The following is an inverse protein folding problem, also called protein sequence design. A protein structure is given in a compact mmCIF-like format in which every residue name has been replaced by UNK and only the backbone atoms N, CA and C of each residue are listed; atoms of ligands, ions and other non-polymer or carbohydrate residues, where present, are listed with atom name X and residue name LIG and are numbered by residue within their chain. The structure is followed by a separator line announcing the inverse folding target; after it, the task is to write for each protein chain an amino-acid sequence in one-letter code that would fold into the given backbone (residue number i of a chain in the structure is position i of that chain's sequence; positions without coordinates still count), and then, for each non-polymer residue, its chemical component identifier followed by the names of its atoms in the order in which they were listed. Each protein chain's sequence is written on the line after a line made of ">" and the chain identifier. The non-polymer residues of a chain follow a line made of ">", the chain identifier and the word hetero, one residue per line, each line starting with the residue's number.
data_IF_899265004035
#
_entry.id   IF_899265004035
#
_cell.length_a   1.000
_cell.length_b   1.000
_cell.length_c   1.000
_cell.angle_alpha   90.00
_cell.angle_beta   90.00
_cell.angle_gamma   90.00
#
_symmetry.space_group_name_H-M   'P 1'
#
loop_
_entity.id
_entity.type
_entity.pdbx_description
1 polymer ?
#
# COMPACT_ATOMS: atom_id res chain seq x y z
N UNK A 1 8.19 -30.78 -6.59
CA UNK A 1 7.84 -29.83 -7.56
C UNK A 1 8.34 -28.91 -7.62
N UNK A 2 9.58 -28.56 -7.58
CA UNK A 2 10.26 -27.14 -7.79
C UNK A 2 9.40 -26.10 -8.11
N UNK A 3 9.23 -24.85 -7.47
CA UNK A 3 8.82 -23.59 -8.00
C UNK A 3 10.33 -22.99 -8.75
N UNK A 4 9.35 -22.94 -9.76
CA UNK A 4 10.43 -22.28 -10.75
C UNK A 4 10.41 -20.40 -10.66
N UNK A 5 11.36 -20.11 -10.52
CA UNK A 5 11.73 -18.54 -10.51
C UNK A 5 11.25 -18.33 -11.46
N UNK A 6 9.91 -17.29 -11.29
CA UNK A 6 9.36 -16.72 -11.97
C UNK A 6 10.34 -15.35 -12.14
N UNK A 7 10.93 -14.90 -13.04
CA UNK A 7 12.04 -14.04 -13.26
C UNK A 7 11.25 -12.38 -13.28
N UNK A 8 10.92 -11.61 -12.39
CA UNK A 8 10.77 -10.21 -12.64
C UNK A 8 11.43 -9.35 -12.87
N UNK A 9 10.96 -8.32 -13.60
CA UNK A 9 12.71 -7.24 -13.56
C UNK A 9 12.30 -6.41 -13.10
N UNK A 10 13.58 -5.67 -12.47
CA UNK A 10 13.95 -4.44 -12.45
C UNK A 10 13.13 -3.56 -11.05
N UNK A 11 13.71 -3.49 -9.91
CA UNK A 11 12.89 -2.92 -9.44
C UNK A 11 12.43 -3.79 -8.05
N UNK A 12 12.71 -4.95 -8.14
CA UNK A 12 11.79 -6.42 -7.15
C UNK A 12 12.31 -6.06 -5.46
N UNK A 13 13.02 -5.42 -4.81
CA UNK A 13 13.46 -5.49 -3.47
C UNK A 13 12.73 -4.85 -2.51
N UNK A 14 12.05 -3.84 -2.83
CA UNK A 14 10.94 -2.73 -2.33
C UNK A 14 9.82 -3.57 -2.51
N UNK A 15 9.56 -3.68 -3.61
CA UNK A 15 7.87 -4.16 -3.92
C UNK A 15 7.81 -5.30 -3.15
N UNK A 16 8.66 -6.52 -3.60
CA UNK A 16 8.26 -7.62 -2.59
C UNK A 16 8.28 -7.67 -1.16
N UNK A 17 9.48 -7.27 -0.36
CA UNK A 17 9.20 -6.33 0.93
C UNK A 17 7.90 -5.40 1.25
N UNK A 18 7.54 -5.10 0.35
CA UNK A 18 5.97 -4.22 1.22
C UNK A 18 5.15 -5.37 0.67
N UNK A 19 5.11 -5.89 -0.42
CA UNK A 19 3.85 -7.11 -0.88
C UNK A 19 4.20 -7.94 0.65
N UNK A 20 4.70 -8.61 1.10
CA UNK A 20 4.86 -9.47 2.19
C UNK A 20 4.24 -8.58 3.56
N UNK A 21 4.80 -7.59 3.96
CA UNK A 21 4.14 -6.82 5.03
C UNK A 21 2.38 -6.27 5.11
N UNK A 22 2.26 -6.28 3.54
CA UNK A 22 0.81 -5.61 3.76
C UNK A 22 -0.28 -7.16 3.51
N UNK A 23 0.45 -8.72 3.27
CA UNK A 23 -0.11 -9.54 3.60
C UNK A 23 -0.21 -10.13 4.69
N UNK A 24 0.86 -9.96 5.33
CA UNK A 24 1.27 -10.07 6.95
C UNK A 24 0.33 -9.22 7.80
N UNK A 25 -0.30 -7.72 7.32
CA UNK A 25 -1.26 -6.62 7.81
C UNK A 25 -2.36 -7.39 8.09
N UNK A 26 -2.64 -7.70 6.46
CA UNK A 26 -4.52 -8.21 6.07
C UNK A 26 -3.85 -9.80 7.21
N UNK A 27 -3.17 -10.82 7.37
CA UNK A 27 -3.92 -11.72 8.32
C UNK A 27 -3.37 -11.38 9.54
N UNK A 28 -2.92 -10.67 9.82
CA UNK A 28 -3.16 -9.81 11.48
C UNK A 28 -4.42 -9.32 11.52
N UNK A 29 -4.96 -8.63 10.97
CA UNK A 29 -6.09 -7.97 10.75
C UNK A 29 -7.20 -8.91 10.74
N UNK A 30 -7.22 -10.35 10.22
CA UNK A 30 -8.12 -11.36 9.99
C UNK A 30 -8.35 -11.80 11.44
N UNK A 31 -6.85 -12.11 11.77
CA UNK A 31 -6.79 -12.65 12.98
C UNK A 31 -7.84 -11.91 13.97
N UNK A 32 -7.78 -10.54 14.49
CA UNK A 32 -8.54 -10.01 15.43
C UNK A 32 -9.48 -10.24 14.74
N UNK A 33 -10.24 -9.80 13.49
CA UNK A 33 -12.03 -10.17 13.25
C UNK A 33 -12.35 -11.58 13.87
N UNK A 34 -11.40 -12.74 13.47
CA UNK A 34 -11.96 -14.40 14.42
C UNK A 34 -12.00 -13.97 15.27
N UNK A 35 -11.20 -13.50 16.16
CA UNK A 35 -11.11 -13.50 17.57
C UNK A 35 -12.62 -13.04 18.18
N UNK A 36 -12.23 -12.16 17.60
CA UNK A 36 -13.49 -10.95 17.61
C UNK A 36 -15.13 -11.25 17.40
N UNK A 37 -14.98 -12.20 16.91
CA UNK A 37 -16.59 -12.65 16.11
C UNK A 37 -17.27 -13.06 16.88
N UNK A 38 -18.37 -13.90 16.51
CA UNK A 38 -19.53 -14.89 17.31
C UNK A 38 -19.32 -16.23 17.25
N UNK A 39 -18.52 -16.66 16.45
CA UNK A 39 -18.33 -17.84 15.55
C UNK A 39 -17.69 -19.08 17.18
N UNK A 40 -18.05 -20.19 16.93
CA UNK A 40 -17.92 -20.99 18.19
C UNK A 40 -16.13 -21.02 18.18
N UNK A 41 -15.81 -22.17 19.33
CA UNK A 41 -14.51 -22.28 19.48
C UNK A 41 -13.86 -23.30 18.06
N UNK A 42 -14.60 -24.03 17.37
CA UNK A 42 -14.43 -25.18 16.60
C UNK A 42 -14.25 -24.57 14.93
N UNK A 43 -15.43 -23.34 14.59
CA UNK A 43 -15.32 -22.57 14.00
C UNK A 43 -14.41 -21.96 13.95
N UNK A 44 -13.71 -20.64 15.13
CA UNK A 44 -12.87 -19.85 15.15
C UNK A 44 -11.51 -20.56 14.71
N UNK A 45 -11.07 -22.20 15.64
CA UNK A 45 -9.82 -23.12 14.72
C UNK A 45 -9.82 -22.88 13.41
N UNK A 46 -11.21 -23.71 13.13
CA UNK A 46 -10.53 -24.16 11.69
C UNK A 46 -10.40 -22.88 10.71
N UNK A 47 -11.05 -21.78 10.91
CA UNK A 47 -10.87 -20.51 9.95
C UNK A 47 -9.06 -19.82 10.34
N UNK A 48 -9.06 -20.38 11.53
CA UNK A 48 -7.59 -19.30 12.13
C UNK A 48 -6.82 -20.18 11.78
N UNK A 49 -6.62 -21.38 11.39
CA UNK A 49 -5.51 -22.64 11.02
C UNK A 49 -5.65 -22.44 9.30
N UNK A 50 -6.61 -22.26 8.57
CA UNK A 50 -6.58 -22.44 6.87
C UNK A 50 -5.76 -20.58 6.96
N UNK A 51 -6.29 -19.66 7.81
CA UNK A 51 -5.28 -18.21 7.60
C UNK A 51 -3.70 -18.85 7.75
N UNK A 52 -3.94 -19.22 8.93
CA UNK A 52 -2.64 -19.84 8.95
C UNK A 52 -1.51 -20.56 7.84
N UNK A 53 -2.14 -21.41 7.83
CA UNK A 53 -1.70 -22.07 6.61
C UNK A 53 -2.13 -21.46 5.22
N UNK A 54 -2.27 -20.26 5.18
CA UNK A 54 -2.55 -19.68 3.98
C UNK A 54 -1.44 -18.83 4.29
N UNK A 55 -1.00 -17.80 5.14
CA UNK A 55 0.23 -17.13 5.37
C UNK A 55 1.83 -18.40 5.20
N UNK A 56 1.58 -19.01 6.10
CA UNK A 56 2.65 -20.19 5.69
C UNK A 56 3.07 -20.66 4.32
N UNK A 57 2.29 -20.20 3.41
CA UNK A 57 2.78 -20.65 1.96
C UNK A 57 3.50 -19.15 1.19
N UNK A 58 3.91 -18.38 2.42
CA UNK A 58 4.68 -16.91 1.20
C UNK A 58 5.08 -16.46 2.77
N UNK A 59 5.51 -16.85 4.15
CA UNK A 59 5.83 -16.48 4.88
C UNK A 59 6.25 -17.23 5.91
N UNK A 60 7.39 -18.03 6.04
CA UNK A 60 7.85 -18.82 6.48
C UNK A 60 8.18 -18.61 8.03
N UNK A 61 8.49 -17.75 8.32
CA UNK A 61 8.71 -16.65 10.09
C UNK A 61 7.82 -17.01 10.82
N UNK A 62 6.53 -16.99 9.88
CA UNK A 62 5.26 -17.78 11.08
C UNK A 62 5.53 -19.06 11.58
N UNK A 63 6.33 -19.60 11.18
CA UNK A 63 6.45 -20.99 11.68
C UNK A 63 7.10 -20.65 13.21
N UNK A 64 7.87 -19.62 13.05
CA UNK A 64 8.85 -19.46 14.10
C UNK A 64 8.16 -18.13 15.27
N UNK A 65 7.31 -17.92 14.90
CA UNK A 65 6.53 -16.96 15.99
C UNK A 65 5.51 -17.52 16.61
N UNK A 66 5.44 -17.01 17.45
CA UNK A 66 4.29 -17.64 19.26
C UNK A 66 3.13 -16.66 18.86
N UNK A 67 2.05 -16.78 18.26
CA UNK A 67 0.61 -16.16 18.10
C UNK A 67 -0.17 -16.47 19.23
N UNK A 68 -0.45 -15.48 19.91
CA UNK A 68 -1.34 -15.94 21.33
C UNK A 68 -3.21 -16.65 20.71
N UNK A 69 -3.09 -16.08 19.81
CA UNK A 69 -4.22 -16.48 19.38
C UNK A 69 -4.56 -17.78 18.23
N UNK A 70 -3.98 -18.15 17.53
CA UNK A 70 -3.13 -19.63 17.74
C UNK A 70 -3.24 -20.82 18.59
N UNK A 71 -2.49 -20.16 20.10
CA UNK A 71 -2.94 -20.76 20.93
C UNK A 71 -3.74 -21.16 21.77
N UNK A 72 -4.64 -19.89 21.43
CA UNK A 72 -5.77 -19.89 22.95
C UNK A 72 -6.83 -20.50 21.73
N UNK A 73 -6.93 -20.77 20.65
CA UNK A 73 -7.61 -21.65 19.64
C UNK A 73 -7.48 -23.01 19.68
N UNK A 74 -6.20 -23.53 19.83
CA UNK A 74 -5.42 -24.85 19.73
C UNK A 74 -5.09 -25.22 18.12
N UNK A 75 -4.24 -24.16 16.94
CA UNK A 75 -4.06 -23.99 16.01
C UNK A 75 -2.49 -24.07 16.12
N UNK A 76 -1.54 -23.99 17.32
CA UNK A 76 -0.66 -24.00 17.72
C UNK A 76 -0.09 -24.40 19.62
N UNK A 77 0.73 -25.07 19.32
CA UNK A 77 0.78 -25.41 20.74
C UNK A 77 2.60 -25.17 20.82
N UNK A 78 3.00 -25.32 22.46
CA UNK A 78 4.68 -25.30 22.84
C UNK A 78 4.39 -26.45 23.84
N UNK A 79 5.91 -27.37 23.33
CA UNK A 79 6.64 -27.96 24.29
C UNK A 79 7.61 -28.24 24.86
N UNK A 80 7.61 -28.72 26.07
CA UNK A 80 9.20 -29.38 26.49
C UNK A 80 9.93 -29.49 26.05
N UNK A 81 11.49 -29.09 25.87
CA UNK A 81 12.71 -29.37 25.46
C UNK A 81 12.67 -31.19 25.05
N UNK A 82 11.97 -31.93 25.87
CA UNK A 82 11.96 -33.15 25.52
C UNK A 82 11.99 -33.57 23.82
N UNK A 83 10.98 -32.82 23.56
CA UNK A 83 10.75 -32.91 22.09
C UNK A 83 11.36 -31.77 20.96
N UNK A 84 12.26 -31.22 21.41
CA UNK A 84 12.91 -30.15 20.41
C UNK A 84 13.43 -30.85 18.98
N UNK A 85 13.64 -32.41 19.35
CA UNK A 85 14.49 -33.08 17.31
C UNK A 85 12.83 -33.79 17.12
N UNK A 86 11.83 -33.97 17.44
CA UNK A 86 10.53 -34.31 17.00
C UNK A 86 10.27 -33.53 15.53
N UNK A 87 9.80 -34.30 14.55
CA UNK A 87 9.87 -33.60 13.05
C UNK A 87 8.60 -32.41 13.40
N UNK A 88 8.60 -31.39 12.88
CA UNK A 88 7.61 -30.28 12.70
C UNK A 88 7.87 -29.51 13.80
N UNK A 89 8.46 -29.55 15.03
CA UNK A 89 8.58 -28.82 16.22
C UNK A 89 10.06 -27.43 15.63
N UNK A 90 9.69 -26.42 16.27
CA UNK A 90 10.23 -25.48 15.86
C UNK A 90 11.27 -24.59 16.87
N UNK A 91 12.11 -23.96 17.07
CA UNK A 91 12.93 -23.74 18.38
C UNK A 91 12.62 -21.77 18.29
N UNK A 92 12.05 -21.53 19.46
CA UNK A 92 11.43 -19.75 19.03
C UNK A 92 11.89 -18.92 20.11
N UNK A 93 12.23 -18.23 20.44
CA UNK A 93 12.36 -17.42 21.13
C UNK A 93 11.74 -16.12 21.54
N UNK A 94 10.82 -15.70 22.00
CA UNK A 94 9.99 -14.53 23.10
C UNK A 94 10.21 -13.71 22.82
N UNK A 95 9.53 -12.25 22.89
CA UNK A 95 10.02 -10.74 23.34
C UNK A 95 10.98 -11.03 24.58
N UNK A 96 10.83 -11.76 25.30
CA UNK A 96 11.53 -11.44 26.88
C UNK A 96 12.84 -12.42 26.44
N UNK A 97 13.04 -13.10 25.12
CA UNK A 97 14.66 -13.66 25.15
C UNK A 97 14.27 -15.37 25.57
N UNK A 98 13.20 -15.63 26.25
CA UNK A 98 12.90 -17.12 26.62
C UNK A 98 12.74 -17.54 25.27
N UNK A 99 13.14 -19.16 25.16
CA UNK A 99 13.30 -19.97 24.05
C UNK A 99 12.05 -21.34 24.53
N UNK A 100 11.09 -21.27 23.55
CA UNK A 100 10.09 -22.07 23.29
C UNK A 100 9.97 -23.33 22.23
N UNK A 101 9.71 -24.22 22.19
CA UNK A 101 9.37 -25.19 21.42
C UNK A 101 8.27 -24.83 20.74
N UNK A 102 7.79 -24.71 19.59
CA UNK A 102 6.48 -25.08 18.79
C UNK A 102 6.05 -25.89 18.02
N UNK A 103 5.09 -26.37 17.71
CA UNK A 103 4.42 -27.27 16.84
C UNK A 103 2.95 -26.87 17.07
N UNK A 104 2.74 -27.45 15.78
CA UNK A 104 1.20 -26.73 14.99
C UNK A 104 0.28 -28.14 14.72
N UNK A 105 -1.47 -27.44 14.78
CA UNK A 105 -1.90 -28.91 14.65
C UNK A 105 -2.00 -29.23 13.34
N UNK A 106 -1.92 -30.63 13.10
CA UNK A 106 -2.13 -31.68 12.25
C UNK A 106 -0.38 -32.22 12.19
N UNK A 107 0.78 -31.37 12.78
CA UNK A 107 1.78 -31.72 12.69
C UNK A 107 2.16 -33.56 13.51
N UNK A 108 3.08 -34.36 13.40
CA UNK A 108 3.48 -35.74 13.64
C UNK A 108 3.37 -35.23 15.52
N UNK A 109 3.55 -34.53 15.92
CA UNK A 109 4.04 -34.26 17.53
C UNK A 109 2.56 -34.55 17.94
N UNK A 110 1.48 -32.90 17.54
CA UNK A 110 0.45 -32.74 17.42
C UNK A 110 -0.64 -34.09 17.64
N UNK A 111 -0.01 -34.82 16.45
CA UNK A 111 -0.73 -36.50 16.15
C UNK A 111 -0.62 -36.97 17.38
N UNK A 112 0.65 -37.68 17.73
CA UNK A 112 0.79 -38.58 18.95
C UNK A 112 0.48 -37.96 20.35
N UNK A 113 0.52 -36.66 20.59
CA UNK A 113 0.42 -35.83 22.23
C UNK A 113 -1.57 -36.07 22.15
N UNK A 114 -2.16 -35.31 20.80
CA UNK A 114 -3.76 -35.73 20.97
C UNK A 114 -3.74 -37.41 21.08
N UNK A 115 -3.48 -38.50 20.65
CA UNK A 115 -4.09 -39.57 20.62
C UNK A 115 -3.58 -40.06 21.99
N UNK A 116 -2.64 -39.58 22.53
CA UNK A 116 -2.23 -39.90 24.24
C UNK A 116 -2.70 -38.89 25.13
N UNK A 117 -3.52 -38.46 24.57
CA UNK A 117 -4.49 -37.64 25.46
C UNK A 117 -3.68 -36.41 26.44
N UNK A 118 -2.49 -35.88 25.92
CA UNK A 118 -1.53 -35.06 26.31
C UNK A 118 -1.76 -33.11 26.58
N UNK A 119 -2.56 -33.12 25.19
CA UNK A 119 -2.91 -31.85 24.77
C UNK A 119 -3.46 -31.30 25.50
N UNK A 120 -3.46 -29.63 26.53
CA UNK A 120 -4.55 -28.95 26.94
C UNK A 120 -6.07 -28.89 25.90
N UNK A 121 -6.85 -28.80 26.83
CA UNK A 121 -8.19 -27.95 26.47
C UNK A 121 -8.65 -28.00 24.67
N UNK A 122 -9.49 -29.01 24.34
CA UNK A 122 -10.15 -28.06 23.13
C UNK A 122 -9.07 -28.65 21.78
N UNK A 123 -8.15 -29.38 21.86
CA UNK A 123 -7.53 -29.90 20.65
C UNK A 123 -7.72 -31.24 19.82
N UNK A 124 -8.32 -30.51 18.77
CA UNK A 124 -8.64 -31.74 17.56
C UNK A 124 -8.17 -31.52 16.23
N UNK A 125 -8.18 -32.25 15.11
CA UNK A 125 -7.73 -31.95 14.08
C UNK A 125 -8.58 -30.66 13.20
N UNK A 126 -8.28 -29.83 12.83
CA UNK A 126 -8.81 -28.53 12.23
C UNK A 126 -9.33 -29.26 11.11
N UNK A 127 -10.60 -28.52 10.78
CA UNK A 127 -10.86 -29.04 9.03
C UNK A 127 -10.44 -27.57 8.50
N UNK A 128 -10.22 -27.82 7.47
CA UNK A 128 -9.23 -27.10 6.84
C UNK A 128 -10.42 -26.31 5.48
N UNK A 129 -10.58 -25.12 5.58
CA UNK A 129 -11.51 -24.37 4.64
C UNK A 129 -10.27 -24.39 3.43
N UNK A 130 -11.13 -24.35 2.29
CA UNK A 130 -10.66 -23.60 1.20
C UNK A 130 -10.33 -22.57 0.97
N UNK A 131 -9.46 -21.93 0.05
CA UNK A 131 -9.18 -20.54 -0.09
C UNK A 131 -9.97 -20.27 -0.34
N UNK A 132 -10.99 -19.85 -1.19
CA UNK A 132 -12.41 -19.36 -1.44
C UNK A 132 -13.11 -19.21 0.07
N UNK A 133 -13.25 -20.53 0.38
CA UNK A 133 -14.16 -20.38 1.80
C UNK A 133 -13.63 -19.94 3.06
N UNK A 134 -12.17 -19.35 3.54
CA UNK A 134 -11.61 -18.92 3.93
C UNK A 134 -11.45 -17.64 3.99
N UNK A 135 -11.55 -17.13 2.83
CA UNK A 135 -11.68 -15.35 2.47
C UNK A 135 -13.31 -15.44 2.96
N UNK A 136 -14.04 -16.07 2.46
CA UNK A 136 -15.63 -15.32 2.05
C UNK A 136 -15.66 -15.52 3.70
N UNK A 137 -15.33 -16.92 4.79
CA UNK A 137 -15.72 -16.40 5.79
C UNK A 137 -15.17 -15.64 6.54
N UNK A 138 -14.26 -14.76 6.19
CA UNK A 138 -13.80 -13.59 7.19
C UNK A 138 -14.10 -12.56 6.67
N UNK A 139 -14.34 -12.01 5.06
CA UNK A 139 -15.03 -10.98 5.31
C UNK A 139 -16.80 -10.91 5.55
N UNK A 140 -17.31 -11.96 5.78
CA UNK A 140 -18.39 -12.28 6.05
C UNK A 140 -18.78 -12.33 8.01
N UNK A 141 -17.94 -12.16 8.68
CA UNK A 141 -17.57 -11.91 10.07
C UNK A 141 -18.58 -10.74 10.15
N UNK A 142 -18.85 -11.11 11.18
CA UNK A 142 -19.88 -9.99 12.37
C UNK A 142 -18.76 -8.82 12.59
N UNK A 143 -17.31 -9.13 12.41
CA UNK A 143 -16.57 -8.20 13.46
C UNK A 143 -15.47 -7.68 11.92
N UNK A 144 -16.14 -8.06 10.93
CA UNK A 144 -14.99 -7.84 9.61
C UNK A 144 -15.67 -6.03 9.57
N UNK A 145 -14.40 -5.32 9.80
CA UNK A 145 -14.53 -4.20 8.93
C UNK A 145 -13.89 -3.84 7.97
N UNK A 146 -14.53 -2.43 7.39
CA UNK A 146 -14.24 -2.13 6.11
C UNK A 146 -12.63 -2.49 5.75
N UNK A 147 -11.76 -1.87 6.81
CA UNK A 147 -10.57 -1.95 6.49
C UNK A 147 -9.93 -3.17 6.49
N UNK A 148 -10.55 -4.19 7.10
CA UNK A 148 -10.53 -5.63 7.10
C UNK A 148 -10.93 -6.50 5.50
N UNK A 149 -11.76 -5.71 4.46
CA UNK A 149 -13.08 -6.08 3.54
C UNK A 149 -11.64 -5.18 2.63
N UNK A 150 -11.52 -4.30 2.85
CA UNK A 150 -10.37 -3.48 1.83
C UNK A 150 -8.70 -4.19 1.60
N UNK A 151 -8.52 -4.87 2.66
CA UNK A 151 -7.09 -5.37 2.51
C UNK A 151 -7.78 -6.81 1.53
N UNK A 152 -8.75 -7.30 2.33
CA UNK A 152 -9.07 -8.71 1.30
C UNK A 152 -9.00 -8.01 -0.12
N UNK A 153 -10.27 -7.17 -0.65
CA UNK A 153 -10.17 -6.65 -1.78
C UNK A 153 -8.43 -6.49 -2.63
N UNK A 154 -7.47 -5.82 -1.58
CA UNK A 154 -6.74 -5.62 -2.54
C UNK A 154 -5.38 -6.92 -2.63
N UNK A 155 -5.66 -7.89 -1.89
CA UNK A 155 -5.25 -9.41 -2.03
C UNK A 155 -5.35 -10.73 -2.10
N UNK A 156 -6.93 -10.25 -2.32
CA UNK A 156 -7.69 -11.32 -3.08
C UNK A 156 -7.30 -12.19 -4.10
N UNK A 157 -6.68 -11.72 -5.29
CA UNK A 157 -5.71 -12.48 -6.44
C UNK A 157 -4.63 -13.21 -5.86
N UNK A 158 -4.31 -13.19 -5.01
CA UNK A 158 -3.02 -13.91 -4.35
C UNK A 158 -3.85 -15.62 -3.92
N UNK A 159 -5.13 -15.37 -3.95
CA UNK A 159 -5.84 -16.68 -3.11
C UNK A 159 -6.01 -17.61 -5.26
N UNK A 160 -6.64 -16.55 -5.95
CA UNK A 160 -7.44 -17.95 -7.05
C UNK A 160 -6.43 -17.47 -7.90
N UNK A 161 -4.59 -17.10 -7.92
CA UNK A 161 -3.37 -17.41 -8.71
C UNK A 161 -3.00 -18.61 -8.23
N UNK A 162 -3.12 -19.19 -7.21
CA UNK A 162 -2.43 -20.46 -6.65
C UNK A 162 -3.34 -21.35 -5.85
N UNK A 163 -4.82 -21.19 -6.15
CA UNK A 163 -5.99 -22.16 -5.80
C UNK A 163 -6.68 -22.64 -7.01
N UNK A 164 -7.33 -23.50 -7.68
CA UNK A 164 -8.91 -23.53 -8.48
C UNK A 164 -9.61 -22.80 -7.84
N UNK A 165 -9.81 -22.07 -8.94
CA UNK A 165 -11.18 -21.15 -8.94
C UNK A 165 -12.35 -21.65 -8.57
N UNK A 166 -13.08 -21.35 -7.21
CA UNK A 166 -14.44 -21.83 -6.94
C UNK A 166 -15.33 -20.68 -7.47
N UNK A 167 -16.22 -21.12 -8.73
CA UNK A 167 -16.46 -19.34 -9.35
C UNK A 167 -17.92 -19.03 -7.98
N UNK A 168 -18.79 -20.07 -7.56
CA UNK A 168 -19.67 -19.69 -7.20
C UNK A 168 -19.26 -18.92 -5.68
N UNK A 169 -18.39 -19.16 -5.13
CA UNK A 169 -17.36 -18.53 -4.06
C UNK A 169 -16.98 -17.20 -4.80
N UNK A 170 -16.04 -17.18 -5.85
CA UNK A 170 -15.56 -15.70 -6.74
C UNK A 170 -16.64 -14.80 -6.64
N UNK A 171 -17.78 -15.11 -7.25
CA UNK A 171 -19.20 -13.90 -7.37
C UNK A 171 -19.65 -13.78 -6.03
N UNK A 172 -19.59 -13.91 -4.91
CA UNK A 172 -20.48 -13.74 -3.83
C UNK A 172 -19.34 -12.94 -3.17
N UNK A 173 -18.19 -13.50 -3.17
CA UNK A 173 -16.61 -12.82 -2.34
C UNK A 173 -16.82 -11.06 -3.11
N UNK A 174 -17.56 -11.35 -4.88
CA UNK A 174 -17.26 -10.46 -5.39
C UNK A 174 -18.34 -8.98 -5.35
N UNK A 175 -19.30 -10.03 -5.08
CA UNK A 175 -20.88 -9.22 -4.59
C UNK A 175 -20.30 -8.11 -3.10
N UNK A 176 -19.43 -8.86 -2.02
CA UNK A 176 -19.19 -8.24 -1.05
C UNK A 176 -17.83 -7.00 -0.79
N UNK A 177 -17.35 -7.59 -1.72
CA UNK A 177 -15.88 -6.24 -1.82
C UNK A 177 -15.54 -5.31 -2.82
N UNK A 178 -16.57 -5.87 -3.92
CA UNK A 178 -16.96 -4.92 -4.80
C UNK A 178 -18.37 -3.99 -4.70
N UNK A 179 -18.00 -2.83 -4.07
CA UNK A 179 -18.71 -1.71 -3.51
C UNK A 179 -18.13 -0.82 -3.17
N UNK A 180 -18.31 0.54 -3.66
CA UNK A 180 -17.92 1.87 -3.09
C UNK A 180 -17.46 2.07 -1.75
N UNK A 181 -18.10 1.89 -0.86
CA UNK A 181 -18.22 1.71 0.73
C UNK A 181 -16.68 0.83 0.36
N UNK A 182 -16.18 -0.04 0.18
CA UNK A 182 -14.96 -1.03 -0.19
C UNK A 182 -14.08 -0.25 -0.58
N UNK A 183 -14.64 -0.02 -1.88
CA UNK A 183 -13.25 0.88 -2.61
C UNK A 183 -12.87 2.47 -1.85
N UNK A 184 -13.52 2.80 -1.97
CA UNK A 184 -13.19 3.66 -0.73
C UNK A 184 -12.27 4.03 0.25
N UNK A 185 -12.54 2.74 1.20
CA UNK A 185 -11.45 2.22 1.98
C UNK A 185 -10.01 2.07 1.33
N UNK A 186 -10.22 1.57 0.39
CA UNK A 186 -8.85 0.61 -0.63
C UNK A 186 -8.35 1.84 -1.14
N UNK A 187 -9.12 3.28 -1.73
CA UNK A 187 -8.29 4.44 -1.84
C UNK A 187 -7.29 4.47 -0.89
N UNK A 188 -7.78 4.49 0.38
CA UNK A 188 -7.24 5.49 1.73
C UNK A 188 -5.95 4.48 2.59
N UNK A 189 -5.76 3.67 1.60
CA UNK A 189 -4.53 2.84 2.57
C UNK A 189 -3.36 2.45 1.04
N UNK A 190 -2.21 2.35 1.87
CA UNK A 190 -0.82 1.70 0.89
C UNK A 190 -1.73 0.62 -0.05
N UNK A 191 -2.28 -0.75 1.01
CA UNK A 191 -2.74 -1.91 -0.08
C UNK A 191 -3.34 -1.38 -1.92
N UNK A 192 -3.90 -0.27 -1.42
CA UNK A 192 -4.59 -0.01 -2.46
C UNK A 192 -3.79 0.52 -3.90
N UNK A 193 -2.58 1.27 -3.79
CA UNK A 193 -1.18 1.50 -4.27
C UNK A 193 -1.01 0.65 -5.15
N UNK A 194 -0.89 -0.75 -4.72
CA UNK A 194 -0.28 -2.03 -5.31
C UNK A 194 -1.23 -2.19 -6.19
N UNK A 195 -2.47 -1.77 -6.60
CA UNK A 195 -3.30 -2.00 -7.22
C UNK A 195 -2.83 -1.11 -8.49
N UNK A 196 -3.41 -2.07 -10.14
CA UNK A 196 -3.56 -1.42 -10.97
C UNK A 196 -4.19 -0.36 -11.59
N UNK A 197 -3.55 1.11 -12.15
CA UNK A 197 -4.04 2.13 -12.24
C UNK A 197 -4.94 2.23 -13.55
N UNK A 198 -4.33 1.57 -14.37
CA UNK A 198 -5.46 1.51 -15.73
C UNK A 198 -5.62 -0.54 -15.75
N UNK A 199 -6.75 -0.87 -16.39
CA UNK A 199 -6.65 -2.13 -16.81
C UNK A 199 -5.23 -2.93 -17.78
N UNK A 200 -5.29 -1.65 -18.90
CA UNK A 200 -4.10 -2.02 -19.88
C UNK A 200 -2.90 -2.62 -19.72
N UNK A 201 -2.49 -2.14 -18.18
CA UNK A 201 -1.65 -2.36 -17.46
C UNK A 201 -1.44 -3.90 -16.92
N UNK A 202 -2.88 -4.84 -17.27
CA UNK A 202 -3.04 -6.09 -16.45
C UNK A 202 -2.66 -7.03 -17.64
N UNK A 203 -1.98 -8.14 -17.33
CA UNK A 203 -1.52 -8.54 -18.85
C UNK A 203 -2.68 -9.72 -19.05
N UNK A 204 -2.96 -10.02 -20.00
CA UNK A 204 -3.65 -10.69 -21.16
C UNK A 204 -4.19 -12.01 -20.61
N UNK A 205 -3.25 -12.72 -19.69
CA UNK A 205 -2.69 -14.17 -19.85
C UNK A 205 -3.77 -13.92 -18.40
N UNK A 206 -3.79 -13.13 -17.53
CA UNK A 206 -4.77 -12.90 -16.17
C UNK A 206 -6.15 -12.33 -16.38
N UNK A 207 -7.26 -13.32 -16.89
CA UNK A 207 -8.61 -12.85 -16.95
C UNK A 207 -9.60 -12.41 -15.79
N UNK A 208 -8.90 -13.46 -14.50
CA UNK A 208 -9.83 -13.22 -13.49
C UNK A 208 -9.08 -11.80 -13.04
N UNK A 209 -8.00 -11.81 -12.42
CA UNK A 209 -7.26 -10.45 -12.20
C UNK A 209 -7.85 -9.03 -12.91
N UNK A 210 -8.17 -9.15 -14.06
CA UNK A 210 -8.41 -7.85 -15.07
C UNK A 210 -9.70 -8.15 -14.87
N UNK A 211 -10.92 -9.26 -14.40
CA UNK A 211 -12.45 -9.27 -13.98
C UNK A 211 -12.28 -8.50 -12.67
N UNK A 212 -11.33 -8.92 -11.64
CA UNK A 212 -11.70 -8.64 -10.38
C UNK A 212 -11.17 -7.06 -9.87
N UNK A 213 -10.27 -6.69 -10.30
CA UNK A 213 -9.68 -5.03 -10.22
C UNK A 213 -10.32 -4.31 -11.56
N UNK A 214 -11.17 -4.59 -12.22
CA UNK A 214 -11.91 -3.23 -13.68
C UNK A 214 -13.16 -2.70 -12.92
N UNK A 215 -14.02 -3.39 -11.85
CA UNK A 215 -14.61 -2.00 -11.19
C UNK A 215 -14.07 -1.07 -10.09
N UNK A 216 -13.31 -1.37 -9.37
CA UNK A 216 -12.18 -0.27 -8.93
C UNK A 216 -11.40 0.73 -9.17
N UNK A 217 -10.87 0.05 -10.79
CA UNK A 217 -10.56 0.76 -11.62
C UNK A 217 -11.33 1.68 -12.23
N UNK A 218 -12.73 1.44 -12.96
CA UNK A 218 -13.85 1.73 -13.20
C UNK A 218 -14.02 3.37 -12.05
N UNK A 219 -14.32 3.01 -10.57
CA UNK A 219 -14.21 3.53 -9.43
C UNK A 219 -13.39 4.70 -9.38
N UNK A 220 -12.21 4.81 -9.85
CA UNK A 220 -11.25 5.70 -9.66
C UNK A 220 -10.98 6.99 -10.56
N UNK A 221 -11.94 6.17 -11.67
CA UNK A 221 -11.73 7.09 -12.65
C UNK A 221 -13.15 7.89 -12.83
N UNK A 222 -14.05 7.62 -12.09
CA UNK A 222 -14.90 8.13 -11.94
C UNK A 222 -15.52 9.61 -11.57
N UNK A 223 -15.43 10.78 -12.30
CA UNK A 223 -15.07 12.33 -11.96
C UNK A 223 -16.89 12.11 -11.54
N UNK A 224 -17.11 13.52 -10.56
CA UNK A 224 -16.36 13.73 -9.46
C UNK A 224 -15.04 12.90 -7.95
N UNK A 225 -15.88 11.62 -7.97
CA UNK A 225 -16.04 11.31 -6.66
C UNK A 225 -14.22 10.01 -6.72
N UNK A 226 -13.72 9.72 -8.11
CA UNK A 226 -12.72 8.72 -7.73
C UNK A 226 -11.26 9.51 -7.24
N UNK A 227 -11.22 10.45 -8.45
CA UNK A 227 -9.93 11.31 -8.73
C UNK A 227 -9.47 12.02 -7.66
N UNK A 228 -10.96 12.57 -7.31
CA UNK A 228 -11.04 14.07 -6.32
C UNK A 228 -10.09 12.71 -5.01
N UNK A 229 -11.19 11.82 -4.44
CA UNK A 229 -10.57 11.55 -3.21
C UNK A 229 -9.04 10.91 -2.90
N UNK A 230 -8.36 10.32 -4.43
CA UNK A 230 -6.91 10.21 -4.54
C UNK A 230 -6.18 11.46 -4.60
N UNK A 231 -6.61 12.72 -4.91
CA UNK A 231 -6.38 14.01 -4.26
C UNK A 231 -6.29 14.68 -3.03
N UNK A 232 -7.48 14.26 -2.31
CA UNK A 232 -7.41 14.15 -0.91
C UNK A 232 -6.42 13.44 -0.04
N UNK A 233 -6.22 12.14 -0.40
CA UNK A 233 -5.21 11.64 -0.06
C UNK A 233 -3.60 12.06 -0.34
N UNK A 234 -3.90 12.51 -1.25
CA UNK A 234 -2.33 12.90 -1.42
C UNK A 234 -1.71 14.37 -1.05
N UNK A 235 -3.21 14.71 -0.40
CA UNK A 235 -2.45 16.75 0.27
C UNK A 235 -2.60 15.84 1.75
N UNK A 236 -3.29 14.66 2.08
CA UNK A 236 -2.76 13.90 3.33
C UNK A 236 -1.61 13.58 4.08
N UNK A 237 -1.05 12.61 2.66
CA UNK A 237 0.18 12.11 2.70
C UNK A 237 1.20 13.60 3.10
N UNK A 238 0.79 14.46 2.00
CA UNK A 238 1.84 15.91 1.91
C UNK A 238 1.53 16.83 3.43
N UNK A 239 0.70 16.76 3.82
CA UNK A 239 0.74 16.98 5.54
C UNK A 239 1.38 16.46 6.28
N UNK A 240 1.69 14.97 6.22
CA UNK A 240 2.33 14.20 6.98
C UNK A 240 3.91 14.49 6.80
N UNK A 241 4.68 15.37 5.73
CA UNK A 241 5.53 15.44 5.46
C UNK A 241 6.16 14.45 4.45
N UNK A 242 5.14 13.69 3.87
CA UNK A 242 6.00 12.53 2.81
C UNK A 242 5.61 13.01 1.31
N UNK A 243 6.61 13.78 1.21
CA UNK A 243 6.99 14.09 -0.49
C UNK A 243 7.29 13.32 -1.47
N UNK A 244 8.30 12.51 -0.76
CA UNK A 244 8.71 11.03 -2.14
C UNK A 244 7.46 10.52 -2.49
N UNK A 245 6.69 9.82 -1.25
CA UNK A 245 5.55 9.10 -1.59
C UNK A 245 4.42 9.81 -2.53
N UNK A 246 4.44 11.21 -2.10
CA UNK A 246 3.86 11.99 -3.03
C UNK A 246 3.92 12.14 -4.60
N UNK A 247 5.08 12.22 -4.72
CA UNK A 247 5.98 12.59 -5.80
C UNK A 247 5.59 10.90 -6.44
N UNK A 248 6.33 9.83 -6.09
CA UNK A 248 5.63 8.50 -6.83
C UNK A 248 4.47 8.21 -6.89
N UNK A 249 3.46 8.43 -6.00
CA UNK A 249 2.31 8.13 -6.49
C UNK A 249 1.12 9.11 -7.75
N UNK A 250 1.66 10.01 -7.68
CA UNK A 250 0.78 11.09 -8.82
C UNK A 250 1.55 10.90 -9.71
N UNK A 251 2.82 10.44 -9.75
CA UNK A 251 3.72 10.02 -11.07
C UNK A 251 2.83 8.74 -11.83
N UNK A 252 2.66 7.91 -10.85
CA UNK A 252 1.64 6.30 -11.17
C UNK A 252 0.49 7.10 -12.02
N UNK A 253 -0.25 7.46 -11.32
CA UNK A 253 -1.52 8.52 -11.77
C UNK A 253 -1.45 9.36 -12.87
N UNK A 254 -0.32 10.19 -13.02
CA UNK A 254 -0.47 11.33 -14.11
C UNK A 254 -0.02 10.06 -15.59
N UNK A 255 0.83 8.97 -15.28
CA UNK A 255 0.65 8.12 -16.61
C UNK A 255 -0.29 7.67 -17.11
N UNK A 256 -1.58 7.76 -16.54
CA UNK A 256 -3.49 7.43 -16.79
C UNK A 256 -4.27 8.56 -16.79
N UNK A 257 -3.58 9.61 -16.06
CA UNK A 257 -4.39 11.02 -16.25
C UNK A 257 -3.61 11.99 -16.46
N UNK A 258 -2.67 12.45 -17.90
CA UNK A 258 -2.10 12.93 -17.74
C UNK A 258 -2.28 14.73 -17.83
N UNK A 259 -3.62 15.04 -17.98
CA UNK A 259 -4.42 15.90 -17.93
C UNK A 259 -4.94 17.00 -16.79
N UNK A 260 -4.80 16.00 -15.65
CA UNK A 260 -5.43 15.96 -14.14
C UNK A 260 -4.59 16.77 -13.25
N UNK A 261 -5.09 18.55 -13.47
CA UNK A 261 -4.04 19.54 -13.21
C UNK A 261 -4.14 19.35 -10.91
N UNK A 262 -4.97 18.85 -10.74
CA UNK A 262 -4.66 18.49 -9.60
C UNK A 262 -3.68 17.57 -9.19
N UNK A 263 -3.74 16.49 -9.91
CA UNK A 263 -2.32 15.41 -9.82
C UNK A 263 -0.82 16.25 -10.12
N UNK A 264 -1.25 17.01 -11.26
CA UNK A 264 -0.01 17.65 -11.48
C UNK A 264 0.57 19.28 -10.79
N UNK A 265 0.02 19.50 -9.99
CA UNK A 265 -0.01 20.36 -9.10
C UNK A 265 0.58 19.84 -7.57
N UNK A 266 0.24 18.86 -7.28
CA UNK A 266 0.36 17.72 -6.34
C UNK A 266 1.92 17.54 -6.20
N UNK A 267 2.44 16.44 -7.58
CA UNK A 267 3.14 16.13 -7.96
C UNK A 267 4.66 17.13 -8.42
N UNK A 268 4.30 18.43 -8.35
CA UNK A 268 4.98 19.70 -8.74
C UNK A 268 5.86 20.36 -7.39
N UNK A 269 4.51 20.09 -6.59
CA UNK A 269 4.41 20.98 -5.11
C UNK A 269 5.65 19.82 -4.79
N UNK A 270 5.16 18.09 -4.60
CA UNK A 270 6.18 17.10 -3.96
C UNK A 270 7.75 17.21 -4.61
N UNK A 271 7.79 17.80 -5.73
CA UNK A 271 9.20 17.90 -6.49
C UNK A 271 10.03 18.56 -5.72
N UNK A 272 9.26 20.32 -5.54
CA UNK A 272 9.94 21.41 -5.46
C UNK A 272 10.24 21.14 -3.63
N UNK A 273 9.14 20.10 -2.67
CA UNK A 273 9.77 20.11 -1.33
C UNK A 273 11.04 19.42 -1.11
N UNK A 274 11.16 18.31 -1.84
CA UNK A 274 12.39 17.35 -1.91
C UNK A 274 13.51 18.38 -2.69
N UNK A 275 13.42 19.07 -2.92
CA UNK A 275 14.90 19.78 -3.45
C UNK A 275 15.63 20.55 -1.92
N UNK A 276 14.47 20.80 -0.65
CA UNK A 276 15.51 21.13 -0.05
C UNK A 276 15.95 20.15 0.80
N UNK A 277 15.82 18.88 1.03
CA UNK A 277 16.63 18.36 1.50
C UNK A 277 17.31 17.45 0.48
N UNK A 278 17.49 17.54 -0.87
CA UNK A 278 18.54 16.93 -1.52
C UNK A 278 19.97 17.95 -1.58
N UNK A 279 20.63 16.91 -2.27
CA UNK A 279 22.02 17.86 -2.77
C UNK A 279 22.40 17.66 -4.34
N UNK A 280 23.65 18.03 -4.37
CA UNK A 280 24.48 17.69 -5.70
C UNK A 280 23.34 17.77 -6.71
N UNK A 281 23.80 16.50 -7.52
CA UNK A 281 22.96 16.12 -8.83
C UNK A 281 21.83 15.71 -8.15
N UNK A 282 21.37 15.35 -7.15
CA UNK A 282 19.83 14.80 -7.13
C UNK A 282 18.97 16.16 -7.11
N UNK A 283 19.46 17.35 -6.61
CA UNK A 283 18.68 18.06 -6.27
C UNK A 283 18.60 19.28 -7.96
N UNK A 284 19.85 19.09 -9.08
CA UNK A 284 19.47 19.46 -10.03
C UNK A 284 18.94 18.38 -10.98
N UNK A 285 18.64 17.50 -10.94
CA UNK A 285 18.09 16.23 -11.74
C UNK A 285 16.40 16.77 -11.39
N UNK A 286 15.96 17.37 -9.82
CA UNK A 286 14.79 17.56 -9.50
C UNK A 286 14.18 18.16 -9.89
N UNK A 287 15.16 19.61 -9.98
CA UNK A 287 14.27 20.75 -10.27
C UNK A 287 14.30 21.01 -11.96
N UNK A 288 15.46 20.07 -12.35
CA UNK A 288 15.12 20.05 -14.25
C UNK A 288 13.96 19.56 -14.62
N UNK A 289 13.56 18.21 -13.71
CA UNK A 289 12.17 17.04 -14.10
C UNK A 289 11.32 18.41 -13.82
N UNK A 290 10.71 18.88 -12.54
CA UNK A 290 9.98 19.88 -12.15
C UNK A 290 9.70 20.80 -13.06
N UNK A 291 10.70 21.59 -13.81
CA UNK A 291 10.18 22.55 -14.76
C UNK A 291 9.89 22.08 -16.03
N UNK A 292 10.42 20.53 -16.59
CA UNK A 292 9.99 20.08 -17.56
C UNK A 292 8.23 19.94 -17.63
N UNK A 293 8.23 19.54 -16.29
CA UNK A 293 6.24 19.15 -15.90
C UNK A 293 5.88 20.30 -16.03
N UNK A 294 6.21 21.42 -15.38
CA UNK A 294 5.22 22.52 -15.46
C UNK A 294 5.22 23.01 -16.79
N UNK A 295 6.42 23.35 -17.78
CA UNK A 295 6.25 23.43 -19.06
C UNK A 295 5.60 22.83 -19.59
N UNK A 296 5.59 21.78 -19.85
CA UNK A 296 4.43 20.67 -20.54
C UNK A 296 2.97 20.93 -19.71
N UNK A 297 2.66 21.19 -18.59
CA UNK A 297 1.38 21.46 -18.29
C UNK A 297 1.14 22.72 -18.82
N UNK A 298 2.22 24.09 -18.74
CA UNK A 298 1.86 25.12 -19.67
C UNK A 298 1.47 25.39 -20.95
N UNK A 299 1.92 24.56 -21.59
CA UNK A 299 1.76 24.25 -22.79
C UNK A 299 0.43 23.32 -23.54
N UNK A 300 -0.36 23.04 -22.32
CA UNK A 300 -1.12 22.28 -22.48
C UNK A 300 -2.82 22.78 -22.14
N UNK A 301 -2.60 24.34 -21.67
CA UNK A 301 -3.31 24.90 -21.48
C UNK A 301 -4.78 24.68 -20.50
N UNK A 302 -3.64 24.23 -19.18
CA UNK A 302 -3.96 24.57 -17.56
C UNK A 302 -4.88 25.63 -17.36
N UNK A 303 -5.93 25.48 -16.48
CA UNK A 303 -7.51 26.57 -15.77
C UNK A 303 -5.95 27.59 -14.61
N UNK A 304 -5.47 26.44 -14.28
CA UNK A 304 -4.58 27.11 -12.65
C UNK A 304 -3.11 27.45 -13.53
N UNK A 305 -3.32 28.51 -14.37
CA UNK A 305 -1.67 28.50 -14.90
C UNK A 305 -1.30 29.72 -13.91
N UNK A 306 -1.49 30.38 -13.32
CA UNK A 306 -1.05 30.87 -11.83
C UNK A 306 0.25 30.47 -11.00
N UNK A 307 -0.96 29.29 -10.42
CA UNK A 307 -0.05 28.26 -9.81
C UNK A 307 0.87 27.75 -10.27
N UNK A 308 1.06 27.56 -11.69
CA UNK A 308 2.29 26.65 -12.32
C UNK A 308 3.57 27.90 -12.59
N UNK A 309 2.95 28.96 -13.07
CA UNK A 309 3.69 30.21 -13.21
C UNK A 309 4.60 30.31 -12.01
N UNK A 310 3.99 30.49 -10.97
CA UNK A 310 4.89 30.49 -9.43
C UNK A 310 5.90 29.45 -8.69
N UNK A 311 5.46 28.05 -9.22
CA UNK A 311 6.23 26.68 -8.86
C UNK A 311 7.49 27.06 -10.24
N UNK A 312 6.87 27.59 -11.47
CA UNK A 312 8.35 27.64 -12.02
C UNK A 312 9.14 28.77 -11.85
N UNK A 313 8.55 29.54 -11.29
CA UNK A 313 9.24 31.09 -10.62
C UNK A 313 10.29 30.03 -9.12
N UNK A 314 9.83 29.55 -8.50
CA UNK A 314 10.82 28.82 -7.50
C UNK A 314 11.47 27.80 -7.76
N UNK A 315 11.42 27.01 -8.90
CA UNK A 315 12.20 26.09 -9.59
C UNK A 315 13.06 26.88 -9.97
N UNK A 316 12.87 27.66 -11.03
CA UNK A 316 14.13 28.72 -11.96
C UNK A 316 15.30 29.54 -10.57
N UNK A 317 14.25 29.95 -9.38
CA UNK A 317 15.13 30.35 -8.35
C UNK A 317 16.40 29.28 -7.90
N UNK A 318 15.29 28.04 -7.85
CA UNK A 318 16.40 26.72 -7.61
C UNK A 318 17.83 26.17 -8.15
N UNK A 319 17.50 26.56 -9.41
CA UNK A 319 18.55 26.25 -10.28
C UNK A 319 19.21 27.67 -10.63
N UNK A 320 18.98 28.93 -9.57
CA UNK A 320 20.25 29.78 -10.03
C UNK A 320 19.92 31.16 -11.08
N UNK A 321 18.61 30.93 -11.89
CA UNK A 321 18.04 31.42 -12.66
C UNK A 321 17.23 32.78 -12.53
N UNK A 322 17.95 33.85 -11.87
CA UNK A 322 17.04 34.70 -10.90
C UNK A 322 16.50 35.35 -11.86
N UNK A 323 17.00 35.77 -13.35
CA UNK A 323 15.88 36.47 -14.06
C UNK A 323 15.34 35.87 -15.09
N UNK A 324 15.14 34.62 -15.01
CA UNK A 324 14.34 33.71 -15.18
C UNK A 324 12.90 33.44 -14.10
N UNK A 325 13.32 33.37 -12.78
CA UNK A 325 12.41 33.22 -11.94
C UNK A 325 11.79 34.58 -11.62
N UNK A 326 12.92 35.86 -11.98
CA UNK A 326 11.51 37.71 -11.28
C UNK A 326 10.30 37.51 -12.62
N UNK A 327 10.48 37.12 -13.97
CA UNK A 327 9.90 37.25 -15.03
C UNK A 327 8.57 36.07 -14.67
N UNK A 328 8.96 34.90 -13.99
CA UNK A 328 7.59 33.98 -13.86
C UNK A 328 7.10 34.20 -12.64
N UNK A 329 7.02 34.90 -11.45
CA UNK A 329 6.55 35.97 -10.16
C UNK A 329 5.72 36.81 -11.13
N UNK A 330 6.49 37.67 -11.92
CA UNK A 330 5.49 38.60 -13.00
C UNK A 330 4.76 38.34 -13.60
N UNK A 331 4.71 37.04 -14.53
CA UNK A 331 3.68 36.31 -14.95
C UNK A 331 2.45 35.93 -14.40
N UNK A 332 3.09 35.56 -13.28
CA UNK A 332 1.91 34.87 -11.73
C UNK A 332 0.86 36.01 -11.35
N UNK A 333 1.79 36.79 -11.24
CA UNK A 333 0.91 37.98 -10.54
C UNK A 333 0.47 38.92 -11.85
N UNK A 334 0.62 39.17 -13.23
CA UNK A 334 -0.17 39.24 -14.03
C UNK A 334 -1.52 38.12 -14.33
N UNK A 335 -1.40 37.24 -13.75
CA UNK A 335 -2.50 35.77 -14.02
C UNK A 335 -3.74 36.44 -12.90
N UNK A 336 -2.98 36.37 -11.45
CA UNK A 336 -3.37 36.73 -10.36
C UNK A 336 -2.93 37.40 -9.39
N UNK A 337 -3.45 38.42 -9.29
CA UNK A 337 -2.82 40.01 -8.63
C UNK A 337 -2.86 39.16 -7.24
N UNK A 338 -3.52 38.87 -6.75
CA UNK A 338 -3.74 38.39 -5.39
C UNK A 338 -2.84 37.41 -4.91
N UNK A 339 -1.58 37.22 -5.72
CA UNK A 339 -0.76 35.86 -5.41
C UNK A 339 -0.10 36.19 -4.17
N UNK A 340 -0.19 36.01 -2.98
CA UNK A 340 0.48 36.88 -2.00
C UNK A 340 1.90 36.44 -1.94
N UNK A 341 2.33 34.97 -2.36
CA UNK A 341 3.35 34.33 -2.52
C UNK A 341 4.24 34.37 -3.47
N UNK A 342 4.08 34.69 -4.61
CA UNK A 342 4.71 35.60 -5.93
C UNK A 342 5.27 37.20 -5.76
N UNK A 343 4.10 38.14 -4.88
CA UNK A 343 4.58 39.39 -5.04
C UNK A 343 5.77 39.54 -3.65
N UNK A 344 5.57 38.60 -2.31
CA UNK A 344 7.45 37.98 -1.19
C UNK A 344 8.15 38.03 -2.09
N UNK A 345 8.16 36.88 -3.05
CA UNK A 345 9.31 36.26 -3.52
C UNK A 345 9.49 37.61 -4.31
N UNK A 346 9.26 38.23 -5.46
CA UNK A 346 9.55 39.23 -6.42
C UNK A 346 10.10 40.51 -5.30
N UNK A 347 9.86 40.48 -4.31
CA UNK A 347 10.13 41.61 -3.50
C UNK A 347 11.36 41.17 -2.64
N UNK A 348 11.59 40.05 -2.33
CA UNK A 348 13.21 39.48 -1.89
C UNK A 348 13.76 39.58 -3.36
N UNK A 349 13.86 39.17 -4.01
CA UNK A 349 14.95 39.15 -5.03
C UNK A 349 15.16 40.71 -5.64
N UNK A 350 14.27 41.72 -6.13
CA UNK A 350 15.10 42.78 -5.77
C UNK A 350 15.26 43.56 -4.55
N UNK A 351 15.08 43.45 -3.43
CA UNK A 351 15.85 43.97 -2.51
C UNK A 351 17.20 43.29 -2.65
N UNK A 352 17.53 42.03 -2.59
CA UNK A 352 19.19 41.42 -2.82
C UNK A 352 19.72 41.85 -4.06
N UNK A 353 19.19 42.40 -5.19
CA UNK A 353 19.55 43.06 -6.46
C UNK A 353 20.10 44.51 -5.57
N UNK A 354 19.05 45.81 -5.06
CA UNK A 354 19.27 46.51 -4.69
C UNK A 354 20.71 46.13 -3.93
N UNK A 355 21.06 45.60 -2.68
CA UNK A 355 21.87 45.13 -1.83
C UNK A 355 23.19 44.71 -2.47
N UNK A 356 23.52 44.05 -3.36
CA UNK A 356 24.38 43.85 -4.21
C UNK A 356 24.58 45.35 -5.25
N UNK A 357 23.99 45.97 -5.67
CA UNK A 357 24.16 47.42 -6.38
C UNK A 357 24.85 47.89 -5.50
N UNK A 358 24.78 48.46 -4.28
CA UNK A 358 25.20 49.23 -2.99
C UNK A 358 26.24 48.50 -2.88
N UNK A 359 27.11 47.41 -2.56
CA UNK A 359 28.15 46.34 -2.45
C UNK A 359 28.95 46.74 -3.40
N UNK A 360 28.98 47.00 -4.70
CA UNK A 360 30.05 46.99 -5.85
C UNK A 360 29.91 48.20 -6.24
N UNK A 361 29.48 49.46 -5.81
CA UNK A 361 29.20 51.08 -6.25
C UNK A 361 29.86 51.79 -4.99
#
# INVERSE_FOLDING_TARGET
>A
MELKENKFYENTDNKEVNMYEGLSKLIRKSYIAVDQSNLDINEKRNLLFSLYSFRCLFDNKELYRLSKVLLDYGCSFVCSEAYKNEKGVYKIKDGNGKIHYKFDAGSPLFIKLLKEKKLRKFASIPQKLTLFEMVYACITLNSATNALRASWYAYFPYVFLIAPTEHDLYDRIKEILCTDKVFSFVINTDEGDNIYVDEEDIREDNPLVRDWYAPFIAYRREKPDGIARYNERLLTIMKQGDFRKVMELSDIFLGAYPDDEDLLINNVTARLALCASAEGKEREELLKLNLSVINDALASSVNNQASFLYFSGMTKLGLQDVDGAEKDFEATLKADPSYDNALKMLMGIRNASELSDKNNG
#
